data_IF_202451856053
#
_entry.id   IF_202451856053
#
_cell.length_a   1.000
_cell.length_b   1.000
_cell.length_c   1.000
_cell.angle_alpha   90.00
_cell.angle_beta   90.00
_cell.angle_gamma   90.00
#
_symmetry.space_group_name_H-M   'P 1'
#
loop_
_entity.id
_entity.type
_entity.pdbx_description
1 polymer ?
#
# COMPACT_ATOMS: atom_id res chain seq x y z
N UNK A 1 14.84 3.99 5.60
CA UNK A 1 14.54 2.93 6.76
C UNK A 1 15.98 3.50 7.84
N UNK A 2 16.75 3.03 6.94
CA UNK A 2 18.59 2.90 7.27
C UNK A 2 18.79 4.08 7.30
N UNK A 3 18.48 5.23 6.60
CA UNK A 3 19.13 6.72 7.12
C UNK A 3 18.63 7.70 7.94
N UNK A 4 17.28 6.75 8.46
CA UNK A 4 16.40 7.19 9.42
C UNK A 4 17.49 7.75 11.11
N UNK A 5 17.95 8.82 11.49
CA UNK A 5 18.25 8.72 13.03
C UNK A 5 16.95 8.44 13.67
N UNK A 6 16.94 7.52 14.57
CA UNK A 6 15.75 6.84 16.10
C UNK A 6 16.72 7.64 17.08
N UNK A 7 14.95 8.04 17.54
CA UNK A 7 15.31 8.84 18.88
C UNK A 7 15.95 7.97 20.01
N UNK A 8 15.16 6.84 19.94
CA UNK A 8 15.28 5.77 21.36
C UNK A 8 15.41 3.93 20.41
N UNK A 9 16.76 3.22 21.10
CA UNK A 9 16.84 2.20 20.01
C UNK A 9 15.75 1.24 20.17
N UNK A 10 14.64 1.48 20.57
CA UNK A 10 13.49 0.67 20.46
C UNK A 10 12.78 0.69 18.92
N UNK A 11 12.66 1.62 18.20
CA UNK A 11 12.23 2.43 17.45
C UNK A 11 13.09 1.65 16.77
N UNK A 12 14.72 1.91 16.18
CA UNK A 12 15.37 0.92 15.39
C UNK A 12 15.43 -0.11 15.45
N UNK A 13 15.23 -0.86 16.47
CA UNK A 13 15.44 -2.25 16.56
C UNK A 13 13.70 -2.40 15.83
N UNK A 14 12.51 -2.24 15.90
CA UNK A 14 11.52 -2.67 15.68
C UNK A 14 11.31 -2.21 14.14
N UNK A 15 11.83 -0.67 13.14
CA UNK A 15 12.14 -1.01 12.33
C UNK A 15 13.19 -1.60 11.13
N UNK A 16 14.55 -2.32 12.06
CA UNK A 16 15.18 -2.38 11.60
C UNK A 16 14.74 -4.65 11.09
N UNK A 17 13.83 -4.69 12.26
CA UNK A 17 13.60 -6.50 12.02
C UNK A 17 12.23 -6.46 11.22
N UNK A 18 11.19 -5.59 11.45
CA UNK A 18 10.51 -5.50 10.67
C UNK A 18 10.29 -4.57 9.21
N UNK A 19 10.86 -3.60 8.71
CA UNK A 19 10.89 -2.66 7.47
C UNK A 19 9.85 -1.99 7.07
N UNK A 20 8.53 -1.82 8.36
CA UNK A 20 7.47 -1.38 7.77
C UNK A 20 7.49 -0.47 7.44
N UNK A 21 6.41 0.22 5.94
CA UNK A 21 6.41 1.36 5.40
C UNK A 21 4.83 1.48 5.30
N UNK A 22 4.53 2.94 5.00
CA UNK A 22 3.35 3.34 5.11
C UNK A 22 2.60 4.43 3.42
N UNK A 23 2.59 3.63 2.30
CA UNK A 23 2.34 4.44 1.15
C UNK A 23 0.73 4.48 1.59
N UNK A 24 0.35 5.87 1.33
CA UNK A 24 -0.65 6.22 0.95
C UNK A 24 -1.36 7.34 -0.09
N UNK A 25 -2.35 7.89 -0.46
CA UNK A 25 -2.85 8.65 -1.30
C UNK A 25 -2.75 10.24 -0.65
N UNK A 26 -3.42 10.54 -1.91
CA UNK A 26 -4.39 12.14 -1.54
C UNK A 26 -5.06 12.53 -2.75
N UNK A 27 -6.01 12.97 -2.82
CA UNK A 27 -7.00 13.69 -3.77
C UNK A 27 -7.63 12.62 -4.70
N UNK A 28 -8.12 11.52 -3.96
CA UNK A 28 -9.15 10.66 -4.40
C UNK A 28 -10.44 11.79 -5.04
N UNK A 29 -10.92 12.62 -3.96
CA UNK A 29 -12.15 13.28 -4.81
C UNK A 29 -11.94 14.31 -5.32
N UNK A 30 -10.74 14.61 -6.03
CA UNK A 30 -10.48 15.20 -6.77
C UNK A 30 -10.47 14.30 -8.32
N UNK A 31 -10.06 12.96 -8.03
CA UNK A 31 -9.70 12.68 -9.19
C UNK A 31 -11.17 11.58 -9.49
N UNK A 32 -12.38 11.56 -8.87
CA UNK A 32 -13.51 11.52 -8.96
C UNK A 32 -14.00 12.60 -9.66
N UNK A 33 -13.93 13.77 -9.28
CA UNK A 33 -14.61 15.01 -9.90
C UNK A 33 -13.95 15.19 -11.22
N UNK A 34 -12.58 15.16 -11.49
CA UNK A 34 -12.01 14.95 -13.19
C UNK A 34 -12.54 13.91 -13.69
N UNK A 35 -12.67 12.75 -13.34
CA UNK A 35 -13.81 11.86 -14.10
C UNK A 35 -15.14 11.87 -14.00
N UNK A 36 -15.86 13.05 -13.52
CA UNK A 36 -17.27 13.24 -13.09
C UNK A 36 -17.87 12.08 -13.04
N UNK A 37 -17.30 11.58 -11.76
CA UNK A 37 -18.16 10.27 -11.20
C UNK A 37 -18.27 11.08 -9.69
N UNK A 38 -19.75 11.01 -8.98
CA UNK A 38 -20.18 11.47 -7.97
C UNK A 38 -19.58 10.44 -6.65
N UNK A 39 -19.01 10.63 -5.23
CA UNK A 39 -18.58 10.12 -4.64
C UNK A 39 -19.56 8.67 -4.45
N UNK A 40 -20.68 8.80 -4.18
CA UNK A 40 -21.27 7.89 -4.32
C UNK A 40 -22.20 6.88 -5.32
N UNK A 41 -21.10 6.94 -6.47
CA UNK A 41 -21.82 6.41 -7.31
C UNK A 41 -21.12 4.67 -7.15
N UNK A 42 -21.39 3.74 -8.01
CA UNK A 42 -21.19 2.69 -7.79
C UNK A 42 -19.59 2.67 -8.89
N UNK A 43 -19.56 3.38 -9.95
CA UNK A 43 -18.31 3.78 -10.32
C UNK A 43 -17.43 4.17 -9.83
N UNK A 44 -17.74 4.96 -9.08
CA UNK A 44 -16.69 5.45 -7.63
C UNK A 44 -16.06 4.28 -7.41
N UNK A 45 -16.80 3.53 -6.45
CA UNK A 45 -16.44 2.18 -5.97
C UNK A 45 -15.58 1.08 -6.36
N UNK A 46 -15.88 1.03 -8.05
CA UNK A 46 -15.09 0.18 -8.90
C UNK A 46 -13.62 1.15 -9.03
N UNK A 47 -13.62 2.35 -9.38
CA UNK A 47 -12.75 3.01 -9.67
C UNK A 47 -11.45 2.79 -8.13
N UNK A 48 -12.39 3.15 -7.05
CA UNK A 48 -11.75 3.05 -5.68
C UNK A 48 -10.62 2.04 -5.77
N UNK A 49 -11.65 0.57 -5.63
CA UNK A 49 -10.71 -0.83 -6.07
C UNK A 49 -9.72 -1.05 -6.58
N UNK A 50 -9.68 -0.34 -8.06
CA UNK A 50 -8.65 -0.08 -9.29
C UNK A 50 -7.53 0.28 -8.59
N UNK A 51 -7.55 1.40 -8.32
CA UNK A 51 -6.18 2.31 -7.54
C UNK A 51 -5.83 1.67 -6.41
N UNK A 52 -6.71 1.25 -5.82
CA UNK A 52 -5.81 0.11 -4.26
C UNK A 52 -4.93 -0.93 -4.44
N UNK A 53 -6.01 -1.92 -5.56
CA UNK A 53 -5.34 -2.83 -6.29
C UNK A 53 -4.09 -2.56 -6.91
N UNK A 54 -4.17 -1.67 -7.47
CA UNK A 54 -3.01 -1.11 -8.71
C UNK A 54 -1.43 -0.78 -7.80
N UNK A 55 -1.50 0.32 -6.54
CA UNK A 55 -0.86 0.68 -5.37
C UNK A 55 -0.62 -0.48 -4.52
N UNK A 56 -1.20 -1.43 -4.59
CA UNK A 56 -0.78 -2.68 -3.47
C UNK A 56 0.07 -3.77 -4.29
N UNK A 57 -0.30 -4.15 -5.50
CA UNK A 57 0.31 -4.75 -6.37
C UNK A 57 1.91 -4.45 -6.77
N UNK A 58 1.88 -2.68 -6.93
CA UNK A 58 2.99 -2.33 -7.81
C UNK A 58 4.44 -2.37 -6.19
N UNK A 59 3.04 -1.98 -5.10
CA UNK A 59 4.22 -2.25 -3.64
C UNK A 59 4.79 -3.53 -3.58
N UNK A 60 4.19 -4.61 -3.72
CA UNK A 60 4.32 -6.06 -3.11
C UNK A 60 5.78 -6.27 -4.43
N UNK A 61 4.91 -5.81 -5.68
CA UNK A 61 6.70 -5.75 -6.66
C UNK A 61 7.73 -5.60 -6.47
N UNK A 62 7.56 -4.11 -6.26
CA UNK A 62 8.74 -3.51 -5.68
C UNK A 62 9.58 -4.40 -4.75
N UNK A 63 8.51 -4.68 -3.81
CA UNK A 63 9.43 -5.23 -2.36
C UNK A 63 9.89 -6.31 -2.81
N UNK A 64 9.12 -7.51 -3.62
CA UNK A 64 9.73 -8.17 -3.76
C UNK A 64 11.26 -8.31 -4.93
N UNK A 65 11.04 -6.95 -5.56
CA UNK A 65 12.63 -6.97 -6.83
C UNK A 65 14.04 -6.11 -5.41
N UNK A 66 13.24 -5.63 -4.40
CA UNK A 66 14.63 -5.25 -3.20
C UNK A 66 14.81 -6.29 -2.24
N UNK A 67 13.96 -7.44 -2.00
CA UNK A 67 14.09 -8.76 -1.44
C UNK A 67 15.14 -9.79 -2.23
N UNK A 68 15.27 -9.46 -3.44
CA UNK A 68 15.85 -10.09 -4.49
C UNK A 68 17.61 -9.43 -4.50
N UNK A 69 17.61 -8.22 -4.16
CA UNK A 69 18.76 -7.62 -3.98
C UNK A 69 19.19 -7.91 -2.66
N UNK A 70 18.37 -7.57 -1.80
CA UNK A 70 19.40 -7.29 0.08
C UNK A 70 18.25 -7.95 0.70
N UNK A 71 17.74 -8.97 0.16
CA UNK A 71 17.44 -10.15 0.80
C UNK A 71 15.69 -9.92 1.91
N UNK A 72 14.86 -10.77 1.97
CA UNK A 72 14.12 -10.09 2.99
C UNK A 72 14.22 -9.47 4.36
N UNK A 73 13.17 -9.06 4.72
CA UNK A 73 13.20 -8.55 6.21
C UNK A 73 13.36 -9.90 7.58
N UNK A 74 13.60 -9.55 8.20
CA UNK A 74 14.40 -10.30 9.41
C UNK A 74 13.43 -11.45 9.67
N UNK A 75 12.07 -11.10 10.16
CA UNK A 75 11.11 -11.56 10.35
C UNK A 75 10.18 -12.08 9.40
N UNK A 76 10.59 -12.24 8.17
CA UNK A 76 9.35 -12.52 6.97
C UNK A 76 9.08 -14.48 7.37
N UNK A 77 10.18 -14.69 7.58
CA UNK A 77 9.68 -16.13 7.90
C UNK A 77 8.43 -16.55 8.48
N UNK A 78 7.89 -16.93 8.69
CA UNK A 78 6.15 -17.67 9.69
C UNK A 78 5.08 -16.21 9.24
N UNK A 79 5.58 -15.33 8.93
CA UNK A 79 4.13 -14.41 8.58
C UNK A 79 3.54 -14.38 7.08
N UNK A 80 2.32 -14.38 7.45
CA UNK A 80 1.31 -14.55 6.40
C UNK A 80 1.75 -14.71 4.96
N UNK A 81 2.48 -14.09 4.87
CA UNK A 81 2.84 -13.36 3.23
C UNK A 81 4.33 -14.40 3.18
N UNK A 82 4.35 -14.90 4.32
CA UNK A 82 5.78 -15.85 3.84
C UNK A 82 4.88 -17.57 3.58
N UNK A 83 3.83 -17.32 3.59
CA UNK A 83 3.12 -18.67 3.43
C UNK A 83 1.75 -18.04 2.37
N UNK A 84 2.34 -17.14 1.59
CA UNK A 84 1.82 -16.39 0.42
C UNK A 84 0.44 -16.07 0.87
N UNK A 85 -0.05 -15.83 1.81
CA UNK A 85 -1.04 -15.14 1.94
C UNK A 85 -1.45 -13.33 1.91
N UNK A 86 -2.22 -12.64 0.95
CA UNK A 86 -1.97 -11.63 1.09
C UNK A 86 -2.98 -10.83 1.34
N UNK A 87 -3.14 -9.55 1.91
CA UNK A 87 -3.84 -8.72 2.60
C UNK A 87 -5.01 -8.97 2.30
N UNK A 88 -5.83 -9.61 0.72
CA UNK A 88 -6.98 -9.65 0.09
C UNK A 88 -7.70 -11.31 0.70
N UNK A 89 -6.77 -12.14 0.93
CA UNK A 89 -7.20 -13.32 1.13
C UNK A 89 -7.19 -13.41 2.67
N UNK A 90 -6.70 -12.43 3.63
CA UNK A 90 -6.84 -12.39 4.50
C UNK A 90 -8.49 -12.05 5.21
N UNK A 91 -9.12 -11.09 4.37
CA UNK A 91 -10.44 -10.78 4.17
C UNK A 91 -10.86 -11.45 3.67
N UNK A 92 -10.89 -12.58 3.27
CA UNK A 92 -11.73 -13.72 2.22
C UNK A 92 -12.40 -12.91 1.05
N UNK A 93 -11.57 -12.19 0.32
CA UNK A 93 -11.87 -11.27 -0.99
C UNK A 93 -10.84 -11.68 -1.91
N UNK A 94 -11.29 -11.97 -3.11
CA UNK A 94 -10.42 -12.02 -3.99
C UNK A 94 -9.99 -10.50 -5.01
N UNK A 95 -8.77 -10.54 -5.76
CA UNK A 95 -8.57 -9.67 -6.34
C UNK A 95 -9.72 -9.12 -7.16
N UNK A 96 -9.82 -7.49 -7.03
CA UNK A 96 -11.08 -7.15 -7.95
C UNK A 96 -10.79 -7.07 -9.34
N UNK A 97 -10.28 -6.75 -9.90
CA UNK A 97 -9.56 -7.11 -11.65
C UNK A 97 -8.65 -8.11 -11.69
N UNK A 98 -8.90 -8.69 -13.22
CA UNK A 98 -7.62 -9.67 -13.46
C UNK A 98 -6.27 -9.28 -14.21
N UNK A 99 -6.24 -7.50 -13.93
CA UNK A 99 -5.15 -7.32 -14.48
C UNK A 99 -4.14 -7.66 -14.11
N UNK A 100 -3.92 -7.80 -13.24
CA UNK A 100 -2.66 -8.45 -12.20
C UNK A 100 -2.15 -10.18 -12.26
N UNK A 101 -1.19 -10.45 -12.44
CA UNK A 101 -0.85 -11.99 -11.84
C UNK A 101 -0.40 -12.32 -10.61
N UNK A 102 -1.32 -12.24 -9.62
CA UNK A 102 -1.20 -12.46 -8.41
C UNK A 102 -0.83 -13.93 -7.87
N UNK A 103 -1.13 -14.82 -8.76
CA UNK A 103 0.00 -16.15 -8.65
C UNK A 103 0.93 -16.44 -8.81
N UNK A 104 1.73 -15.68 -10.16
CA UNK A 104 3.21 -15.52 -10.03
C UNK A 104 4.09 -15.12 -8.88
N UNK A 105 3.67 -13.36 -8.98
CA UNK A 105 3.74 -12.73 -7.89
C UNK A 105 3.60 -13.41 -6.43
N UNK A 106 2.93 -14.67 -6.04
CA UNK A 106 2.60 -15.22 -4.91
C UNK A 106 3.46 -16.28 -4.98
N UNK A 107 4.05 -16.86 -5.92
CA UNK A 107 5.12 -17.97 -5.89
C UNK A 107 6.38 -17.34 -5.51
N UNK A 108 6.58 -16.11 -6.72
CA UNK A 108 7.88 -15.31 -6.43
C UNK A 108 7.92 -14.92 -4.66
N UNK A 109 7.58 -14.47 -4.24
CA UNK A 109 7.18 -13.71 -2.75
C UNK A 109 7.36 -14.57 -2.07
N UNK A 110 6.84 -16.36 -2.04
CA UNK A 110 7.26 -17.56 -1.16
C UNK A 110 8.66 -17.66 -1.74
N UNK A 111 9.15 -17.85 -2.84
CA UNK A 111 10.52 -17.79 -3.01
C UNK A 111 11.82 -17.31 -2.42
N UNK A 112 11.82 -15.78 -2.62
CA UNK A 112 12.34 -15.13 -2.36
C UNK A 112 12.08 -13.93 -0.98
N UNK A 113 10.96 -13.89 -0.78
CA UNK A 113 10.53 -12.71 0.16
C UNK A 113 9.92 -11.50 -0.60
N UNK A 114 10.15 -10.48 1.12
CA UNK A 114 9.42 -9.01 0.47
C UNK A 114 10.42 -8.55 1.41
N UNK A 115 11.00 -6.93 0.96
CA UNK A 115 12.05 -6.20 2.04
C UNK A 115 11.02 -5.68 2.98
N UNK A 116 9.82 -5.21 3.02
CA UNK A 116 8.85 -4.73 4.22
C UNK A 116 7.83 -5.27 4.41
N UNK A 117 7.61 -5.55 5.72
CA UNK A 117 6.55 -6.36 6.22
C UNK A 117 5.02 -5.41 6.30
N UNK A 118 4.97 -3.93 6.09
CA UNK A 118 3.65 -3.61 5.78
C UNK A 118 4.25 -2.88 4.73
N UNK A 119 2.92 -2.11 3.55
CA UNK A 119 3.26 -1.33 2.10
C UNK A 119 2.47 -0.23 2.65
N UNK A 120 1.04 -0.64 2.28
CA UNK A 120 0.25 0.42 2.51
C UNK A 120 -0.68 0.93 4.01
N UNK A 121 -0.49 2.23 4.24
CA UNK A 121 -1.39 3.30 5.26
C UNK A 121 -1.71 4.69 4.61
N UNK A 122 -3.22 4.31 4.10
CA UNK A 122 -3.43 5.52 3.72
C UNK A 122 -3.64 6.63 4.79
N UNK A 123 -2.95 7.54 5.20
CA UNK A 123 -2.59 8.21 6.50
C UNK A 123 -3.75 10.48 6.08
N UNK A 124 -4.33 10.63 7.09
CA UNK A 124 -3.94 12.05 6.97
C UNK A 124 -3.17 12.73 6.33
N UNK A 125 -3.40 13.54 5.13
CA UNK A 125 -2.50 14.08 4.47
C UNK A 125 -2.58 16.03 4.34
N UNK A 126 -3.28 16.32 5.95
CA UNK A 126 -3.71 17.67 6.07
C UNK A 126 -2.96 18.69 5.58
N UNK A 127 -1.12 18.67 6.18
CA UNK A 127 -0.22 19.38 5.33
C UNK A 127 -0.21 19.17 4.05
N UNK A 128 0.22 18.03 3.65
CA UNK A 128 0.85 17.55 2.15
C UNK A 128 0.07 17.70 1.18
N UNK A 129 -1.43 18.02 1.62
CA UNK A 129 -2.59 17.83 0.38
C UNK A 129 -2.60 19.44 0.20
N UNK A 130 -2.45 20.09 1.03
CA UNK A 130 -2.57 21.72 0.53
C UNK A 130 -1.52 22.13 -0.31
N UNK A 131 0.15 21.44 -0.30
CA UNK A 131 0.95 22.01 -0.48
C UNK A 131 1.14 21.57 -1.99
N UNK A 132 -0.10 20.19 -2.28
CA UNK A 132 -0.42 19.92 -3.94
C UNK A 132 -1.17 20.43 -4.45
N UNK A 133 -2.16 21.19 -3.71
CA UNK A 133 -3.35 21.63 -3.83
C UNK A 133 -4.62 20.44 -4.05
N UNK A 134 -4.43 19.53 -3.52
CA UNK A 134 -5.39 18.42 -3.19
C UNK A 134 -6.35 18.37 -2.65
N UNK A 135 -7.44 17.58 -2.16
CA UNK A 135 -8.14 17.94 -1.09
C UNK A 135 -7.54 16.33 0.11
N UNK A 136 -7.84 16.32 1.16
CA UNK A 136 -7.25 15.37 1.99
C UNK A 136 -7.39 13.49 1.87
N UNK A 137 -6.07 13.11 1.39
CA UNK A 137 -6.25 11.47 1.68
C UNK A 137 -7.38 10.88 0.75
N UNK A 138 -8.24 10.03 1.11
CA UNK A 138 -9.28 9.47 0.39
C UNK A 138 -10.88 9.97 0.65
N UNK A 139 -10.69 11.08 1.45
CA UNK A 139 -11.67 11.86 1.85
C UNK A 139 -12.55 12.20 0.97
N UNK A 140 -13.78 12.38 0.43
CA UNK A 140 -14.60 13.97 -0.15
C UNK A 140 -14.45 14.85 0.40
N UNK A 141 -14.68 16.05 -0.37
CA UNK A 141 -14.78 17.38 -0.25
C UNK A 141 -15.94 17.64 1.09
N UNK A 142 -15.41 18.18 2.16
CA UNK A 142 -16.43 18.64 3.42
C UNK A 142 -17.53 19.63 3.27
N UNK A 143 -16.75 20.89 2.46
CA UNK A 143 -16.86 22.00 2.21
C UNK A 143 -16.76 22.20 0.28
N UNK A 144 -17.60 23.10 -0.65
CA UNK A 144 -17.66 23.50 -1.74
C UNK A 144 -17.26 24.63 -2.05
N UNK A 145 -16.77 25.41 -0.49
CA UNK A 145 -16.29 26.44 -0.39
C UNK A 145 -15.06 26.43 0.63
#
# INVERSE_FOLDING_TARGET
IDANYYPVPEAEYSNFRNRPIGIGVQGLADTFQKMKIPFEDERASDVNKRIFETIYHAALTESLRLAKQEGAYETFKGSPMSEGKFQFDLWGVSPHTDRYDWDTLREEIKEHGIRNSLLLAPMPTASTSQVLGNNESFEPYTSNI
#
